data_IF_304655840068
#
_entry.id   IF_304655840068
#
_cell.length_a   1.000
_cell.length_b   1.000
_cell.length_c   1.000
_cell.angle_alpha   90.00
_cell.angle_beta   90.00
_cell.angle_gamma   90.00
#
_symmetry.space_group_name_H-M   'P 1'
#
loop_
_entity.id
_entity.type
_entity.pdbx_description
1 polymer ?
#
# COMPACT_ATOMS: atom_id res chain seq x y z
N UNK A 1 -25.46 -4.87 -1.24
CA UNK A 1 -24.42 -4.40 -1.84
C UNK A 1 -23.79 -6.09 -2.28
N UNK A 2 -23.24 -6.01 -3.92
CA UNK A 2 -22.02 -7.32 -4.30
C UNK A 2 -22.63 -8.45 -3.71
N UNK A 3 -21.58 -8.66 -2.49
CA UNK A 3 -21.28 -9.57 -1.38
C UNK A 3 -22.72 -10.46 -1.07
N UNK A 4 -23.57 -9.54 -0.48
CA UNK A 4 -24.71 -9.69 -0.28
C UNK A 4 -25.75 -10.44 -1.77
N UNK A 5 -25.64 -10.64 -2.80
CA UNK A 5 -26.34 -11.01 -3.89
C UNK A 5 -25.46 -11.96 -4.07
N UNK A 6 -24.06 -12.31 -4.49
CA UNK A 6 -23.44 -13.17 -4.82
C UNK A 6 -22.65 -14.08 -3.47
N UNK A 7 -22.74 -13.41 -2.19
CA UNK A 7 -21.74 -14.48 -1.27
C UNK A 7 -20.33 -13.86 -1.74
N UNK A 8 -19.21 -15.03 -0.97
CA UNK A 8 -18.27 -14.63 -1.40
C UNK A 8 -17.40 -14.84 -2.16
N UNK A 9 -16.66 -14.14 -3.35
CA UNK A 9 -15.78 -14.29 -4.62
C UNK A 9 -15.19 -15.31 -4.59
N UNK A 10 -14.17 -15.87 -3.07
CA UNK A 10 -13.28 -16.86 -3.19
C UNK A 10 -13.69 -18.34 -3.51
N UNK A 11 -15.53 -18.30 -2.70
CA UNK A 11 -16.06 -19.21 -2.91
C UNK A 11 -16.76 -19.55 -3.85
N UNK A 12 -16.37 -19.14 -4.95
CA UNK A 12 -17.99 -18.45 -6.58
C UNK A 12 -17.58 -19.69 -7.60
N UNK A 13 -18.16 -21.05 -7.49
CA UNK A 13 -17.88 -21.42 -8.76
C UNK A 13 -17.46 -20.68 -10.28
N UNK A 14 -16.42 -20.85 -10.51
CA UNK A 14 -15.95 -19.86 -11.56
C UNK A 14 -17.07 -19.23 -12.65
N UNK A 15 -18.11 -19.92 -12.99
CA UNK A 15 -19.28 -19.24 -14.24
C UNK A 15 -20.04 -18.23 -13.90
N UNK A 16 -19.79 -18.28 -12.27
CA UNK A 16 -20.76 -16.75 -11.54
C UNK A 16 -19.56 -16.23 -10.90
N UNK A 17 -17.98 -16.18 -11.42
CA UNK A 17 -16.74 -15.06 -10.89
C UNK A 17 -17.44 -13.89 -11.94
N UNK A 18 -17.48 -14.15 -13.06
CA UNK A 18 -17.78 -12.84 -13.86
C UNK A 18 -18.76 -12.35 -13.66
N UNK A 19 -20.23 -12.50 -13.31
CA UNK A 19 -21.46 -11.67 -13.04
C UNK A 19 -21.12 -11.04 -11.63
N UNK A 20 -19.86 -11.64 -11.09
CA UNK A 20 -20.03 -10.92 -9.60
C UNK A 20 -19.09 -9.73 -10.09
N UNK A 21 -17.61 -9.54 -10.43
CA UNK A 21 -16.81 -8.90 -11.32
C UNK A 21 -17.91 -7.87 -12.30
N UNK A 22 -18.79 -8.33 -12.92
CA UNK A 22 -19.39 -7.29 -13.55
C UNK A 22 -20.56 -6.16 -12.97
N UNK A 23 -21.01 -6.45 -11.77
CA UNK A 23 -21.65 -5.72 -11.04
C UNK A 23 -20.82 -5.03 -9.97
N UNK A 24 -19.67 -5.40 -9.63
CA UNK A 24 -18.86 -4.93 -8.93
C UNK A 24 -18.30 -3.55 -9.73
N UNK A 25 -17.96 -3.95 -10.86
CA UNK A 25 -17.71 -2.58 -12.08
C UNK A 25 -18.60 -1.53 -12.04
N UNK A 26 -19.44 -2.47 -11.81
CA UNK A 26 -20.98 -1.42 -12.42
C UNK A 26 -21.21 -0.45 -11.08
N UNK A 27 -20.82 -0.53 -10.22
CA UNK A 27 -20.80 0.21 -8.52
C UNK A 27 -19.57 1.16 -8.58
N UNK A 28 -18.35 0.70 -9.07
CA UNK A 28 -17.72 1.82 -9.28
C UNK A 28 -18.04 2.94 -10.66
N UNK A 29 -18.62 2.00 -11.91
CA UNK A 29 -19.01 2.98 -12.67
C UNK A 29 -19.93 4.30 -12.14
N UNK A 30 -20.88 3.42 -11.17
CA UNK A 30 -22.27 4.72 -10.95
C UNK A 30 -21.49 5.60 -9.78
N UNK A 31 -20.59 4.99 -8.44
CA UNK A 31 -20.19 5.69 -7.88
C UNK A 31 -18.26 5.71 -7.67
N UNK A 32 -17.80 6.68 -8.69
CA UNK A 32 -16.13 6.52 -9.06
C UNK A 32 -15.44 6.89 -7.74
N UNK A 33 -14.69 5.83 -7.27
CA UNK A 33 -13.61 6.29 -6.30
C UNK A 33 -12.79 7.62 -6.63
N UNK A 34 -13.09 8.19 -5.18
CA UNK A 34 -12.06 9.46 -5.12
C UNK A 34 -10.91 8.96 -4.24
N UNK A 35 -9.78 9.09 -5.48
CA UNK A 35 -8.56 8.36 -4.83
C UNK A 35 -7.48 9.72 -4.27
N UNK A 36 -7.13 9.46 -3.05
CA UNK A 36 -6.07 10.34 -2.67
C UNK A 36 -4.99 10.48 -3.11
N UNK A 37 -4.17 11.48 -2.65
CA UNK A 37 -2.51 11.76 -3.67
C UNK A 37 -2.17 11.72 -2.52
N UNK A 38 -0.82 11.96 -3.60
CA UNK A 38 1.00 11.30 -3.16
C UNK A 38 0.98 12.09 -1.93
N UNK A 39 0.62 13.90 -1.68
CA UNK A 39 0.63 14.39 -0.50
C UNK A 39 -0.47 13.94 0.97
N UNK A 40 -1.57 13.34 0.40
CA UNK A 40 -2.43 12.47 1.22
C UNK A 40 -1.31 11.35 2.01
N UNK A 41 -0.65 10.52 1.34
CA UNK A 41 -0.09 8.92 1.60
C UNK A 41 1.10 10.18 2.39
N UNK A 42 2.01 10.89 2.35
CA UNK A 42 3.23 11.12 2.87
C UNK A 42 2.53 12.02 4.17
N UNK A 43 1.49 12.45 4.45
CA UNK A 43 0.84 12.70 5.28
C UNK A 43 0.94 11.73 6.74
N UNK A 44 0.09 10.68 6.06
CA UNK A 44 0.46 9.28 7.02
C UNK A 44 1.87 9.21 7.46
N UNK A 45 2.98 9.26 6.57
CA UNK A 45 4.37 8.78 6.37
C UNK A 45 4.46 10.03 7.48
N UNK A 46 4.49 11.42 7.80
CA UNK A 46 4.57 12.03 8.58
C UNK A 46 4.05 11.69 10.03
N UNK A 47 2.74 11.04 10.44
CA UNK A 47 1.85 11.17 11.26
C UNK A 47 2.97 9.96 11.93
N UNK A 48 3.15 8.88 10.88
CA UNK A 48 3.69 7.53 11.95
C UNK A 48 5.49 7.76 11.84
N UNK A 49 6.06 8.68 11.26
CA UNK A 49 7.45 9.27 11.75
C UNK A 49 7.40 9.82 13.13
N UNK A 50 5.96 10.85 13.35
CA UNK A 50 5.57 11.12 14.63
C UNK A 50 5.80 10.75 15.82
N UNK A 51 5.00 9.44 15.19
CA UNK A 51 4.07 8.66 16.78
C UNK A 51 5.27 7.50 16.98
N UNK A 52 6.25 6.85 16.00
CA UNK A 52 7.39 5.84 16.59
C UNK A 52 8.55 5.65 16.17
N UNK A 53 8.84 7.35 15.20
CA UNK A 53 9.74 7.34 14.62
C UNK A 53 9.91 6.83 13.36
N UNK A 54 11.40 7.53 12.58
CA UNK A 54 11.45 7.03 11.43
C UNK A 54 12.05 5.45 11.09
N UNK A 55 12.53 5.16 11.36
CA UNK A 55 13.31 4.08 11.89
C UNK A 55 12.06 2.88 11.95
N UNK A 56 10.97 3.19 11.86
CA UNK A 56 10.14 2.10 12.16
C UNK A 56 9.18 2.23 10.69
N UNK A 57 9.16 3.07 9.97
CA UNK A 57 8.35 3.31 8.52
C UNK A 57 8.82 2.83 7.38
N UNK A 58 8.00 2.03 6.21
CA UNK A 58 8.20 1.42 5.05
C UNK A 58 6.68 1.69 4.31
N UNK A 59 7.20 1.36 2.53
CA UNK A 59 6.02 1.76 1.79
C UNK A 59 5.86 0.06 1.25
N UNK A 60 4.30 0.30 1.57
CA UNK A 60 3.46 -1.04 0.67
C UNK A 60 2.50 -0.15 -0.13
N UNK A 61 2.33 -0.71 -1.49
CA UNK A 61 1.41 0.32 -2.29
C UNK A 61 0.02 -0.40 -2.58
N UNK A 62 -0.02 -1.83 -2.29
CA UNK A 62 -0.87 -2.82 -2.20
C UNK A 62 -1.65 -2.38 -3.93
N UNK A 63 -0.68 -1.92 -4.84
CA UNK A 63 -0.85 -2.32 -6.17
C UNK A 63 -1.37 -3.33 -6.85
N UNK A 64 -2.86 -3.75 -7.57
CA UNK A 64 -3.25 -4.79 -7.92
C UNK A 64 -4.11 -5.30 -6.92
N UNK A 65 -3.88 -4.82 -5.35
CA UNK A 65 -4.79 -5.47 -4.30
C UNK A 65 -6.17 -4.21 -4.01
N UNK A 66 -5.87 -3.29 -4.67
CA UNK A 66 -6.74 -1.88 -4.82
C UNK A 66 -6.34 -0.77 -4.05
N UNK A 67 -5.20 -0.89 -3.68
CA UNK A 67 -4.41 0.46 -3.68
C UNK A 67 -4.22 1.56 -4.95
N UNK A 68 -3.93 2.60 -5.24
CA UNK A 68 -3.55 3.48 -6.04
C UNK A 68 -3.85 4.76 -5.21
N UNK A 69 -3.16 5.98 -6.33
CA UNK A 69 -3.82 7.45 -5.49
C UNK A 69 -3.79 7.99 -7.36
N UNK A 70 -4.03 9.20 -6.98
CA UNK A 70 -4.31 10.02 -8.30
C UNK A 70 -3.29 10.32 -9.14
N UNK A 71 -2.09 10.86 -8.45
CA UNK A 71 -0.98 11.07 -8.91
C UNK A 71 0.23 9.81 -8.61
N UNK A 72 -0.21 8.82 -8.42
CA UNK A 72 0.93 7.90 -8.28
C UNK A 72 -0.15 6.56 -8.67
N UNK A 73 -0.82 6.14 -9.93
CA UNK A 73 -1.56 5.32 -10.10
C UNK A 73 -0.99 3.96 -10.40
N UNK A 74 0.53 3.45 -10.83
CA UNK A 74 1.47 2.72 -10.71
C UNK A 74 2.89 2.84 -10.61
N UNK A 75 3.27 1.56 -10.68
CA UNK A 75 5.09 1.37 -10.32
C UNK A 75 5.69 2.51 -10.93
N UNK A 76 5.13 3.01 -12.18
CA UNK A 76 6.04 3.61 -13.11
C UNK A 76 6.22 5.35 -12.40
N UNK A 77 4.61 5.53 -11.61
CA UNK A 77 4.80 6.70 -10.63
C UNK A 77 5.47 6.68 -9.53
N UNK A 78 6.11 5.81 -8.86
CA UNK A 78 6.38 5.81 -7.48
C UNK A 78 7.26 6.97 -6.95
N UNK A 79 8.05 7.59 -8.25
CA UNK A 79 9.22 8.42 -8.02
C UNK A 79 8.64 9.88 -7.76
N UNK A 80 7.06 9.85 -7.93
CA UNK A 80 6.26 11.43 -7.05
C UNK A 80 6.27 11.20 -5.17
N UNK A 81 6.63 9.95 -5.05
CA UNK A 81 6.52 9.71 -3.65
C UNK A 81 7.96 10.19 -3.07
N UNK A 82 9.02 9.76 -3.65
CA UNK A 82 10.06 10.27 -3.35
C UNK A 82 10.33 11.68 -3.34
N UNK A 83 9.44 12.53 -4.35
CA UNK A 83 9.41 14.12 -5.05
C UNK A 83 9.01 14.98 -3.50
N UNK A 84 7.88 14.12 -3.43
CA UNK A 84 7.16 15.02 -2.08
C UNK A 84 7.96 14.73 -0.65
N UNK A 85 8.23 13.76 -0.26
CA UNK A 85 9.38 13.33 0.57
C UNK A 85 10.62 14.35 0.69
N UNK A 86 10.75 14.69 -0.40
CA UNK A 86 12.38 15.46 -0.69
C UNK A 86 11.66 17.21 -0.19
N UNK A 87 10.61 17.43 -1.13
CA UNK A 87 9.79 18.51 -0.54
C UNK A 87 9.49 18.65 1.20
N UNK A 88 8.80 17.84 1.59
CA UNK A 88 8.97 17.81 3.04
C UNK A 88 10.15 17.90 3.66
N UNK A 89 11.71 18.01 3.19
CA UNK A 89 12.44 18.26 4.01
C UNK A 89 13.15 16.88 4.55
N UNK A 90 12.60 15.71 4.16
CA UNK A 90 13.16 13.98 4.63
C UNK A 90 14.35 14.25 4.10
N UNK A 91 15.96 13.81 4.76
CA UNK A 91 17.04 13.72 4.19
C UNK A 91 17.09 12.25 3.53
N UNK A 92 18.17 12.20 2.63
CA UNK A 92 18.52 11.18 1.81
C UNK A 92 18.51 9.60 2.66
N UNK A 93 18.86 10.09 3.46
CA UNK A 93 19.31 8.69 4.28
C UNK A 93 18.03 8.65 5.44
N UNK A 94 17.19 9.36 5.48
CA UNK A 94 15.66 8.97 6.24
C UNK A 94 14.65 8.25 4.63
N UNK A 95 14.64 8.75 3.41
CA UNK A 95 14.07 8.50 2.44
C UNK A 95 14.68 6.95 1.71
N UNK A 96 16.30 6.76 1.94
CA UNK A 96 16.09 5.08 2.10
C UNK A 96 15.99 4.01 3.16
N UNK A 97 16.18 4.47 4.16
CA UNK A 97 15.67 3.95 5.44
C UNK A 97 13.75 3.75 5.04
N UNK A 98 13.36 4.68 4.74
CA UNK A 98 11.50 4.63 4.01
C UNK A 98 11.64 3.73 2.97
N UNK A 99 12.29 3.54 2.09
CA UNK A 99 11.99 2.84 0.94
C UNK A 99 12.74 1.40 0.90
N UNK A 100 13.18 0.96 1.86
CA UNK A 100 13.95 0.07 2.01
C UNK A 100 14.67 -0.46 3.31
N UNK A 101 15.59 0.90 3.88
CA UNK A 101 16.49 -0.09 5.00
C UNK A 101 15.57 -0.36 6.02
N UNK A 102 14.80 0.11 6.63
CA UNK A 102 14.10 -0.46 7.73
C UNK A 102 13.26 -1.82 7.39
N UNK A 103 12.64 -2.07 6.34
CA UNK A 103 12.20 -3.75 5.99
C UNK A 103 13.31 -3.85 6.08
N UNK A 104 14.88 -4.03 5.29
CA UNK A 104 15.93 -4.82 5.49
C UNK A 104 16.35 -5.51 6.91
N UNK A 105 16.07 -4.40 7.26
CA UNK A 105 16.83 -4.46 9.13
C UNK A 105 15.82 -5.39 9.45
N UNK A 106 14.73 -4.88 9.85
CA UNK A 106 13.49 -6.54 10.15
C UNK A 106 13.45 -7.67 9.59
N UNK A 107 13.67 -7.90 8.21
CA UNK A 107 14.04 -8.59 7.66
C UNK A 107 15.25 -9.68 8.07
N UNK A 108 15.85 -9.07 7.98
CA UNK A 108 17.55 -9.95 8.73
C UNK A 108 17.38 -10.11 10.11
N UNK A 109 16.59 -9.30 10.99
CA UNK A 109 16.47 -10.02 12.22
C UNK A 109 15.14 -11.08 12.53
N UNK A 110 14.66 -10.68 11.68
CA UNK A 110 13.69 -12.28 11.10
C UNK A 110 14.57 -13.81 10.84
N UNK A 111 15.76 -13.51 9.73
CA UNK A 111 16.19 -14.41 9.42
C UNK A 111 17.12 -14.90 10.61
N UNK A 112 17.36 -14.27 11.50
CA UNK A 112 18.30 -14.75 12.49
C UNK A 112 18.18 -15.37 13.19
N UNK A 113 16.76 -15.06 13.84
CA UNK A 113 15.58 -15.66 14.63
C UNK A 113 15.36 -17.10 14.25
N UNK A 114 15.40 -17.09 12.81
CA UNK A 114 14.63 -18.27 12.05
C UNK A 114 15.95 -19.24 12.47
N UNK A 115 17.16 -18.61 12.13
CA UNK A 115 18.50 -19.83 11.93
C UNK A 115 18.79 -20.44 13.57
N UNK A 116 18.64 -19.36 14.22
CA UNK A 116 19.78 -19.50 15.82
C UNK A 116 18.34 -20.09 16.76
N UNK A 117 17.70 -20.35 16.71
CA UNK A 117 15.93 -21.72 16.83
C UNK A 117 15.70 -20.80 17.92
N UNK A 118 15.97 -19.65 18.42
CA UNK A 118 15.49 -19.54 19.78
C UNK A 118 14.10 -18.33 19.77
N UNK A 119 12.69 -18.88 20.10
CA UNK A 119 11.73 -18.43 20.95
C UNK A 119 11.31 -18.32 21.92
#
# INVERSE_FOLDING_TARGET
VVFEKHGNYYELPPDLKEAFIADWMAIDSIYPPRLATVSDFVDHIDHIVEVIGIDHVGIGTDFDGGGQLDDCYDVSELGNITKELLNRGYSEEDIQKIWSGNFLRVFRAVEAVAVDGEL
#
